data_IF_457925415393
#
_entry.id   IF_457925415393
#
_cell.length_a   1.000
_cell.length_b   1.000
_cell.length_c   1.000
_cell.angle_alpha   90.00
_cell.angle_beta   90.00
_cell.angle_gamma   90.00
#
_symmetry.space_group_name_H-M   'P 1'
#
loop_
_entity.id
_entity.type
_entity.pdbx_description
1 polymer ?
#
# COMPACT_ATOMS: atom_id res chain seq x y z
N UNK A 1 -14.06 28.13 30.91
CA UNK A 1 -14.06 27.05 30.36
C UNK A 1 -13.20 27.17 29.01
N UNK A 2 -12.40 26.24 28.65
CA UNK A 2 -11.95 26.66 27.57
C UNK A 2 -11.76 25.08 26.32
N UNK A 3 -12.67 25.81 25.29
CA UNK A 3 -12.77 24.45 24.85
C UNK A 3 -11.28 24.77 24.10
N UNK A 4 -10.57 23.42 24.36
CA UNK A 4 -9.96 22.69 23.36
C UNK A 4 -10.34 22.38 21.79
N UNK A 5 -9.92 23.07 21.22
CA UNK A 5 -10.07 22.95 19.91
C UNK A 5 -9.01 21.50 19.63
N UNK A 6 -9.48 20.18 19.95
CA UNK A 6 -9.23 19.31 18.71
C UNK A 6 -9.33 19.63 17.07
N UNK A 7 -7.70 19.99 17.23
CA UNK A 7 -7.90 20.17 15.40
C UNK A 7 -7.96 18.56 15.23
N UNK A 8 -8.88 17.89 14.78
CA UNK A 8 -8.50 16.73 13.94
C UNK A 8 -8.08 17.30 12.33
N UNK A 9 -6.63 16.79 12.92
CA UNK A 9 -5.28 16.39 11.89
C UNK A 9 -5.90 15.60 10.77
N UNK A 10 -6.55 15.72 10.08
CA UNK A 10 -6.97 14.99 8.75
C UNK A 10 -5.70 14.40 8.22
N UNK A 11 -4.81 13.41 8.33
CA UNK A 11 -3.80 12.63 8.07
C UNK A 11 -4.74 11.59 6.76
N UNK A 12 -3.89 11.90 5.66
CA UNK A 12 -3.68 11.05 5.06
C UNK A 12 -2.73 9.74 5.23
N UNK A 13 -2.75 8.68 4.54
CA UNK A 13 -1.61 7.49 3.94
C UNK A 13 -2.36 6.73 2.87
N UNK A 14 -1.15 5.63 2.28
CA UNK A 14 -1.99 4.57 1.52
C UNK A 14 -1.56 3.77 1.89
N UNK A 15 -2.47 2.85 1.82
CA UNK A 15 -2.60 1.29 1.75
C UNK A 15 -2.68 0.69 0.49
N UNK A 16 -1.67 -0.19 0.36
CA UNK A 16 -1.90 -1.17 -1.11
C UNK A 16 -1.54 -2.21 -1.08
N UNK A 17 -2.40 -3.12 -1.57
CA UNK A 17 -2.60 -4.55 -1.73
C UNK A 17 -1.65 -5.03 -2.75
N UNK A 18 -0.51 -6.18 -2.45
CA UNK A 18 0.58 -6.94 -3.34
C UNK A 18 -0.07 -7.93 -3.98
N UNK A 19 -1.01 -8.37 -4.60
CA UNK A 19 -1.69 -9.75 -4.78
C UNK A 19 -0.81 -10.57 -5.13
N UNK A 20 0.69 -10.17 -5.95
CA UNK A 20 1.29 -11.27 -5.92
C UNK A 20 2.28 -11.97 -4.79
N UNK A 21 2.65 -10.77 -4.22
CA UNK A 21 3.49 -11.21 -2.83
C UNK A 21 2.49 -11.47 -1.83
N UNK A 22 1.08 -11.13 -1.43
CA UNK A 22 0.57 -11.19 -0.63
C UNK A 22 0.15 -10.35 0.43
N UNK A 23 0.93 -9.33 0.19
CA UNK A 23 0.55 -8.50 1.48
C UNK A 23 0.13 -6.66 0.99
N UNK A 24 0.01 -6.51 2.27
CA UNK A 24 -0.46 -5.02 2.76
C UNK A 24 0.93 -4.09 2.88
N UNK A 25 1.42 -2.49 1.85
CA UNK A 25 2.00 -2.26 1.79
C UNK A 25 1.07 -0.68 2.60
N UNK A 26 1.30 -0.23 3.75
CA UNK A 26 1.19 0.91 4.31
C UNK A 26 2.23 2.01 4.41
N UNK A 27 2.18 2.97 3.78
CA UNK A 27 2.67 4.07 2.85
C UNK A 27 2.30 5.26 4.09
N UNK A 28 2.76 5.45 5.30
CA UNK A 28 2.66 6.98 6.17
C UNK A 28 3.70 7.67 6.14
N UNK A 29 3.41 8.95 5.57
CA UNK A 29 4.20 10.09 5.71
C UNK A 29 4.70 10.90 6.90
N UNK A 30 3.70 10.65 7.85
CA UNK A 30 3.80 10.85 9.36
C UNK A 30 4.39 10.89 9.85
N UNK A 31 5.45 11.65 10.83
CA UNK A 31 5.87 11.07 11.73
C UNK A 31 5.52 10.15 13.23
N UNK A 32 6.48 9.38 12.97
CA UNK A 32 5.44 8.29 14.02
C UNK A 32 4.16 7.45 13.63
N UNK A 33 3.57 7.83 11.95
CA UNK A 33 2.69 7.08 11.58
C UNK A 33 1.56 6.98 12.26
N UNK A 34 1.07 8.01 12.11
CA UNK A 34 -0.74 8.16 12.65
C UNK A 34 -1.82 7.83 12.15
N UNK A 35 -1.37 7.10 11.14
CA UNK A 35 -2.71 6.00 10.29
C UNK A 35 -2.52 4.65 10.75
N UNK A 36 -1.49 4.05 10.90
CA UNK A 36 -0.80 2.79 11.47
C UNK A 36 -2.31 1.98 12.04
N UNK A 37 -2.26 2.51 12.83
CA UNK A 37 -3.44 1.21 13.79
C UNK A 37 -4.57 1.36 12.80
N UNK A 38 -5.18 2.50 12.10
CA UNK A 38 -6.26 2.36 11.52
C UNK A 38 -6.13 1.43 9.76
N UNK A 39 -4.94 1.77 9.37
CA UNK A 39 -3.98 0.75 8.00
C UNK A 39 -4.37 -0.85 8.54
N UNK A 40 -4.16 -0.84 9.57
CA UNK A 40 -4.29 -2.50 10.36
C UNK A 40 -5.54 -2.86 10.43
N UNK A 41 -6.24 -1.96 11.51
CA UNK A 41 -7.97 -2.67 11.42
C UNK A 41 -8.21 -2.94 9.65
N UNK A 42 -8.20 -1.99 8.87
CA UNK A 42 -8.52 -1.58 7.54
C UNK A 42 -8.25 -3.29 6.35
N UNK A 43 -6.72 -3.33 6.89
CA UNK A 43 -5.92 -5.05 6.43
C UNK A 43 -7.07 -5.88 7.44
N UNK A 44 -7.37 -6.19 8.66
CA UNK A 44 -7.90 -6.65 9.18
C UNK A 44 -9.54 -7.28 8.38
N UNK A 45 -10.01 -5.94 8.32
CA UNK A 45 -11.32 -5.86 7.19
C UNK A 45 -11.28 -6.80 6.27
N UNK A 46 -10.20 -6.79 5.10
CA UNK A 46 -10.14 -6.93 3.84
C UNK A 46 -9.39 -7.98 3.31
N UNK A 47 -8.63 -8.85 4.66
CA UNK A 47 -7.76 -9.97 4.32
C UNK A 47 -9.26 -11.19 4.05
N UNK A 48 -10.08 -11.34 4.33
CA UNK A 48 -10.87 -12.72 4.09
C UNK A 48 -11.44 -12.58 2.73
N UNK A 49 -11.58 -10.91 1.78
CA UNK A 49 -12.23 -10.75 0.84
C UNK A 49 -10.63 -10.80 -0.53
N UNK A 50 -9.79 -10.35 0.26
CA UNK A 50 -8.37 -11.16 -0.99
C UNK A 50 -8.15 -12.52 -1.05
N UNK A 51 -8.23 -12.81 0.50
CA UNK A 51 -7.82 -14.15 0.30
C UNK A 51 -8.50 -15.31 -0.43
N UNK A 52 -9.99 -15.36 -0.54
CA UNK A 52 -11.32 -15.62 -1.05
C UNK A 52 -11.23 -15.56 -2.58
N UNK A 53 -10.75 -14.61 -2.68
CA UNK A 53 -10.59 -14.44 -4.59
C UNK A 53 -9.69 -14.77 -5.14
N UNK A 54 -8.07 -15.33 -4.83
CA UNK A 54 -7.35 -15.90 -4.92
C UNK A 54 -7.54 -17.02 -5.64
N UNK A 55 -6.80 -17.03 -7.12
CA UNK A 55 -7.42 -18.28 -7.94
C UNK A 55 -6.53 -19.83 -7.50
N UNK A 56 -5.54 -19.33 -6.95
CA UNK A 56 -4.77 -20.72 -6.56
C UNK A 56 -5.01 -21.11 -4.93
N UNK A 57 -5.43 -22.03 -4.86
CA UNK A 57 -5.87 -22.83 -3.30
C UNK A 57 -4.56 -22.77 -2.75
N UNK A 58 -3.54 -22.60 -3.25
CA UNK A 58 -2.23 -22.98 -2.46
C UNK A 58 -1.70 -22.08 -2.14
N UNK A 59 -2.16 -20.87 -1.94
CA UNK A 59 -1.60 -19.31 -1.00
C UNK A 59 -2.87 -19.29 -0.29
N UNK A 60 -2.57 -20.28 0.96
CA UNK A 60 -3.88 -20.12 2.05
C UNK A 60 -2.87 -19.53 2.87
N UNK A 61 -2.30 -19.15 2.80
CA UNK A 61 -1.53 -17.84 3.85
C UNK A 61 -2.04 -16.77 4.13
N UNK A 62 -2.75 -16.07 5.31
CA UNK A 62 -3.28 -14.39 5.48
C UNK A 62 -2.08 -13.69 4.67
N UNK A 63 -2.40 -12.45 3.96
CA UNK A 63 -1.87 -11.37 3.94
C UNK A 63 -0.96 -11.17 5.24
N UNK A 64 0.29 -10.91 4.95
CA UNK A 64 0.87 -10.04 5.99
C UNK A 64 0.38 -8.46 5.97
N UNK A 65 0.79 -7.56 6.83
CA UNK A 65 1.41 -6.09 6.84
C UNK A 65 2.06 -5.70 7.20
N UNK A 66 3.09 -4.92 5.92
CA UNK A 66 4.16 -3.95 6.23
C UNK A 66 4.24 -2.47 6.16
N UNK A 67 4.71 -2.32 7.49
CA UNK A 67 5.25 -0.68 7.11
C UNK A 67 6.33 -0.13 6.12
N UNK A 68 5.85 0.69 5.60
CA UNK A 68 6.59 0.74 4.49
C UNK A 68 7.60 2.35 4.73
N UNK A 69 9.21 2.43 5.00
CA UNK A 69 10.02 3.25 4.37
C UNK A 69 9.46 4.53 3.75
N UNK A 70 8.45 5.67 4.20
CA UNK A 70 8.09 6.60 3.37
C UNK A 70 8.77 7.98 3.81
N UNK A 71 9.21 8.95 2.90
CA UNK A 71 9.84 10.13 3.43
C UNK A 71 8.39 10.84 4.33
N UNK A 72 9.20 11.25 5.21
CA UNK A 72 8.33 12.35 5.79
C UNK A 72 8.29 13.63 5.32
N UNK A 73 6.75 13.97 5.25
CA UNK A 73 6.15 15.25 4.58
C UNK A 73 6.32 16.12 5.36
N UNK A 74 7.21 17.43 5.06
CA UNK A 74 6.93 18.49 5.69
C UNK A 74 5.54 19.37 5.50
N UNK A 75 5.00 18.94 4.27
CA UNK A 75 3.49 19.38 4.08
C UNK A 75 2.86 18.42 2.89
N UNK A 76 1.10 18.64 3.14
CA UNK A 76 0.40 17.84 2.58
C UNK A 76 0.91 16.83 1.12
N UNK A 77 1.38 16.97 0.66
CA UNK A 77 1.56 16.81 -0.95
C UNK A 77 1.72 14.89 -0.86
N UNK A 78 2.21 14.51 -0.01
CA UNK A 78 2.92 13.19 -0.36
C UNK A 78 2.25 11.72 -1.13
N UNK A 79 0.75 11.75 -0.38
CA UNK A 79 -0.13 10.26 -0.75
C UNK A 79 -0.23 10.46 -2.52
N UNK A 80 -0.68 11.40 -2.83
CA UNK A 80 -0.85 11.23 -4.67
C UNK A 80 0.86 11.27 -5.57
N UNK A 81 1.79 11.37 -4.78
CA UNK A 81 3.23 11.73 -5.32
C UNK A 81 3.31 9.76 -5.51
N UNK A 82 3.06 9.15 -3.99
CA UNK A 82 3.54 8.04 -4.04
C UNK A 82 2.54 7.10 -4.54
N UNK A 83 1.42 7.46 -4.37
CA UNK A 83 -0.02 6.60 -5.62
C UNK A 83 0.92 6.66 -6.91
N UNK A 84 1.22 8.01 -7.52
CA UNK A 84 1.98 8.26 -8.87
C UNK A 84 3.16 7.35 -9.42
N UNK A 85 4.20 7.37 -8.66
CA UNK A 85 5.26 6.49 -8.46
C UNK A 85 5.07 4.89 -8.21
N UNK A 86 4.15 4.49 -7.33
CA UNK A 86 3.51 3.10 -7.58
C UNK A 86 3.19 2.81 -8.48
N UNK A 87 1.95 3.46 -9.28
CA UNK A 87 1.90 3.00 -10.85
C UNK A 87 3.15 2.92 -11.79
N UNK A 88 3.27 3.69 -11.94
CA UNK A 88 4.87 4.61 -13.12
C UNK A 88 5.54 2.95 -12.76
N UNK A 89 5.63 2.40 -11.45
CA UNK A 89 6.98 1.16 -10.94
C UNK A 89 6.12 -0.13 -11.71
N UNK A 90 4.78 -0.04 -11.58
CA UNK A 90 4.32 -0.94 -11.97
C UNK A 90 4.22 -1.36 -13.34
N UNK A 91 3.96 -0.51 -14.06
CA UNK A 91 3.31 0.04 -15.77
C UNK A 91 5.42 -0.48 -16.23
N UNK A 92 6.06 -0.05 -15.51
CA UNK A 92 7.54 0.15 -16.25
C UNK A 92 7.85 -1.62 -15.63
N UNK A 93 7.28 -2.68 -14.67
CA UNK A 93 7.91 -3.76 -14.55
C UNK A 93 7.15 -4.40 -15.58
N UNK A 94 5.72 -4.49 -15.34
CA UNK A 94 5.03 -4.90 -16.37
C UNK A 94 5.63 -4.51 -18.39
N UNK A 95 6.17 -3.69 -18.78
CA UNK A 95 6.65 -3.29 -20.20
C UNK A 95 7.77 -4.47 -19.78
N UNK A 96 8.99 -4.89 -18.90
CA UNK A 96 10.07 -5.42 -18.55
C UNK A 96 9.74 -6.71 -18.81
N UNK A 97 8.52 -7.34 -18.32
CA UNK A 97 8.07 -9.09 -18.48
C UNK A 97 7.82 -9.13 -19.87
N UNK A 98 7.40 -7.88 -20.59
CA UNK A 98 6.56 -8.34 -21.63
C UNK A 98 7.82 -8.00 -22.88
N UNK A 99 9.11 -7.57 -22.90
CA UNK A 99 10.31 -8.02 -23.52
C UNK A 99 11.53 -8.68 -23.36
N UNK A 100 11.21 -9.58 -22.27
CA UNK A 100 12.02 -10.98 -21.84
C UNK A 100 10.82 -11.69 -22.71
N UNK A 101 9.60 -11.97 -22.84
CA UNK A 101 8.51 -12.88 -23.25
C UNK A 101 9.09 -13.24 -25.02
N UNK A 102 9.23 -11.62 -25.75
CA UNK A 102 9.92 -12.06 -27.05
C UNK A 102 11.16 -12.21 -27.39
N UNK A 103 12.33 -12.26 -26.41
CA UNK A 103 13.29 -13.08 -26.88
C UNK A 103 13.82 -14.27 -27.02
N UNK A 104 12.57 -15.06 -26.35
CA UNK A 104 12.92 -16.94 -26.54
C UNK A 104 12.30 -17.37 -28.04
N UNK A 105 12.38 -16.64 -29.01
CA UNK A 105 11.68 -17.25 -30.66
C UNK A 105 13.00 -16.61 -31.09
N UNK A 106 14.24 -16.97 -31.36
CA UNK A 106 15.38 -16.95 -32.46
C UNK A 106 16.25 -18.20 -32.62
#
# INVERSE_FOLDING_TARGET
>A
MHCRGLRMTEHWSLLVYDRKLNEFLHHDSSRGGANSIQAKKLCDALKDSVTSNSADPSVSTCPTFQECVTPEQTNGLFVWAIARAIRECIAARRNRSSNIGLKKNK
#
